data_IF_772022453620
#
_entry.id   IF_772022453620
#
_cell.length_a   1.000
_cell.length_b   1.000
_cell.length_c   1.000
_cell.angle_alpha   90.00
_cell.angle_beta   90.00
_cell.angle_gamma   90.00
#
_symmetry.space_group_name_H-M   'P 1'
#
loop_
_entity.id
_entity.type
_entity.pdbx_description
1 polymer ?
#
# COMPACT_ATOMS: atom_id res chain seq x y z
N UNK A 1 21.47 -9.87 19.53
CA UNK A 1 21.07 -11.00 18.81
C UNK A 1 20.88 -10.67 17.43
N UNK A 2 21.88 -10.07 16.75
CA UNK A 2 21.64 -9.43 15.44
C UNK A 2 22.74 -9.92 14.36
N UNK A 3 22.54 -10.77 13.84
CA UNK A 3 23.88 -11.59 12.99
C UNK A 3 22.88 -12.46 11.56
N UNK A 4 22.26 -13.24 12.10
CA UNK A 4 21.81 -14.52 11.33
C UNK A 4 21.13 -14.02 10.13
N UNK A 5 20.39 -13.09 10.11
CA UNK A 5 19.18 -12.53 8.78
C UNK A 5 20.55 -12.04 7.76
N UNK A 6 20.85 -10.81 8.76
CA UNK A 6 21.73 -9.92 7.96
C UNK A 6 22.84 -10.94 7.01
N UNK A 7 23.35 -11.98 7.45
CA UNK A 7 24.07 -12.70 6.83
C UNK A 7 23.70 -13.37 6.02
N UNK A 8 22.50 -13.99 6.05
CA UNK A 8 21.84 -14.76 4.91
C UNK A 8 21.47 -13.77 3.92
N UNK A 9 20.71 -12.54 4.04
CA UNK A 9 20.96 -11.42 3.28
C UNK A 9 21.84 -11.45 2.39
N UNK A 10 22.97 -11.04 3.13
CA UNK A 10 24.52 -10.83 2.17
C UNK A 10 24.64 -11.67 0.94
N UNK A 11 24.23 -13.16 1.54
CA UNK A 11 25.04 -14.31 0.96
C UNK A 11 23.93 -14.54 -0.09
N UNK A 12 22.40 -14.73 0.00
CA UNK A 12 21.90 -14.35 -1.04
C UNK A 12 21.91 -13.24 -2.28
N UNK A 13 22.40 -11.91 -1.54
CA UNK A 13 22.36 -10.92 -2.54
C UNK A 13 23.65 -11.23 -3.97
N UNK A 14 25.30 -11.72 -2.87
CA UNK A 14 26.33 -11.70 -3.79
C UNK A 14 25.48 -12.68 -4.53
N UNK A 15 25.18 -14.23 -4.23
CA UNK A 15 24.76 -15.29 -5.02
C UNK A 15 23.91 -14.34 -6.47
N UNK A 16 22.85 -13.63 -5.80
CA UNK A 16 22.09 -13.27 -6.93
C UNK A 16 22.77 -12.19 -8.01
N UNK A 17 23.76 -11.08 -7.74
CA UNK A 17 24.38 -9.81 -8.63
C UNK A 17 25.43 -10.83 -9.35
N UNK A 18 26.36 -11.80 -8.66
CA UNK A 18 27.10 -12.52 -9.89
C UNK A 18 26.39 -13.47 -10.95
N UNK A 19 25.08 -13.34 -10.24
CA UNK A 19 24.54 -14.49 -11.82
C UNK A 19 23.82 -13.41 -12.86
N UNK A 20 23.16 -12.49 -11.90
CA UNK A 20 22.25 -11.48 -13.11
C UNK A 20 21.93 -10.20 -11.78
N UNK A 21 22.65 -9.08 -11.70
CA UNK A 21 22.64 -7.62 -10.82
C UNK A 21 21.68 -7.12 -11.00
N UNK A 22 20.91 -7.10 -11.85
CA UNK A 22 19.80 -6.06 -12.70
C UNK A 22 18.47 -7.24 -12.56
N UNK A 23 18.36 -8.56 -11.92
CA UNK A 23 17.06 -9.15 -11.71
C UNK A 23 15.97 -8.39 -11.22
N UNK A 24 14.65 -9.01 -11.28
CA UNK A 24 13.76 -8.67 -10.54
C UNK A 24 13.77 -9.70 -9.00
N UNK A 25 14.84 -10.39 -9.35
CA UNK A 25 15.21 -11.34 -7.81
C UNK A 25 15.72 -10.28 -6.73
N UNK A 26 16.70 -9.69 -7.53
CA UNK A 26 17.69 -8.79 -7.08
C UNK A 26 16.72 -7.58 -6.22
N UNK A 27 15.86 -6.78 -7.31
CA UNK A 27 15.04 -6.05 -6.21
C UNK A 27 14.10 -6.27 -5.54
N UNK A 28 13.57 -7.94 -5.77
CA UNK A 28 12.71 -8.18 -4.51
C UNK A 28 13.46 -8.43 -3.53
N UNK A 29 14.76 -8.83 -3.50
CA UNK A 29 15.54 -9.56 -2.17
C UNK A 29 16.09 -7.59 -1.90
N UNK A 30 16.31 -6.94 -2.24
CA UNK A 30 16.66 -4.91 -1.72
C UNK A 30 15.57 -4.94 -0.91
N UNK A 31 14.41 -4.67 -1.48
CA UNK A 31 12.72 -4.21 -1.24
C UNK A 31 12.78 -5.56 0.35
N UNK A 32 12.90 -6.83 0.63
CA UNK A 32 12.76 -7.45 1.47
C UNK A 32 13.92 -6.83 2.66
N UNK A 33 14.84 -6.69 2.47
CA UNK A 33 16.34 -6.44 3.34
C UNK A 33 15.29 -4.77 3.64
N UNK A 34 14.71 -3.88 2.60
CA UNK A 34 14.61 -2.66 3.49
C UNK A 34 13.36 -2.96 4.12
N UNK A 35 12.57 -3.70 4.00
CA UNK A 35 11.38 -3.90 5.10
C UNK A 35 11.58 -3.94 6.17
N UNK A 36 12.31 -5.02 6.55
CA UNK A 36 13.04 -5.51 7.84
C UNK A 36 13.79 -4.21 8.69
N UNK A 37 14.16 -3.17 8.08
CA UNK A 37 14.84 -2.18 8.83
C UNK A 37 13.87 -1.47 9.57
N UNK A 38 14.75 -1.18 11.02
CA UNK A 38 13.93 -0.03 12.07
C UNK A 38 14.07 0.89 11.23
N UNK A 39 12.97 2.38 12.17
CA UNK A 39 13.11 3.66 11.88
C UNK A 39 14.68 4.27 12.64
N UNK A 40 15.40 3.45 12.81
CA UNK A 40 16.47 3.69 13.47
C UNK A 40 17.95 3.81 12.61
N UNK A 41 17.24 2.72 11.63
CA UNK A 41 17.75 2.60 9.86
C UNK A 41 17.33 2.96 8.68
N UNK A 42 16.75 3.96 9.41
CA UNK A 42 16.03 4.66 7.85
C UNK A 42 16.59 4.72 7.21
N UNK A 43 18.19 5.68 6.48
CA UNK A 43 18.51 5.90 5.78
C UNK A 43 18.99 4.93 5.04
N UNK A 44 19.66 3.70 5.63
CA UNK A 44 19.81 2.12 4.51
C UNK A 44 18.77 1.66 4.64
N UNK A 45 17.72 1.57 4.55
CA UNK A 45 16.23 1.33 4.18
C UNK A 45 15.92 2.06 3.11
N UNK A 46 16.47 3.36 3.07
CA UNK A 46 15.84 4.48 1.76
C UNK A 46 17.12 4.02 0.63
N UNK A 47 18.03 3.49 1.21
CA UNK A 47 19.22 3.37 0.22
C UNK A 47 19.14 1.75 -0.75
N UNK A 48 18.40 0.84 -0.07
CA UNK A 48 17.76 0.25 -0.60
C UNK A 48 16.87 -0.12 -1.28
N UNK A 49 15.54 1.00 -0.82
CA UNK A 49 14.47 1.30 -1.39
C UNK A 49 14.59 1.78 -2.94
N UNK A 50 15.64 2.62 -3.02
CA UNK A 50 16.20 3.80 -4.46
C UNK A 50 16.86 2.28 -4.69
N UNK A 51 17.35 1.33 -4.23
CA UNK A 51 18.27 0.39 -5.37
C UNK A 51 17.22 -0.55 -5.82
N UNK A 52 15.93 -0.96 -5.39
CA UNK A 52 15.28 -1.94 -5.57
C UNK A 52 14.06 -1.26 -6.83
N UNK A 53 13.77 0.22 -6.73
CA UNK A 53 13.25 0.99 -7.73
C UNK A 53 13.85 1.05 -8.86
N UNK A 54 14.97 1.59 -8.78
CA UNK A 54 15.89 1.50 -9.58
C UNK A 54 15.79 0.26 -10.88
N UNK A 55 15.85 -0.84 -10.11
CA UNK A 55 15.39 -2.21 -10.65
C UNK A 55 14.28 -2.51 -10.85
N UNK A 56 12.98 -2.65 -10.92
CA UNK A 56 12.09 -2.17 -11.37
C UNK A 56 11.71 -1.50 -12.07
N UNK A 57 12.30 -0.01 -11.89
CA UNK A 57 11.88 0.95 -13.28
C UNK A 57 12.82 0.36 -14.49
N UNK A 58 14.02 -0.32 -14.71
CA UNK A 58 14.55 -1.09 -15.45
C UNK A 58 13.50 -1.79 -16.18
N UNK A 59 12.99 -2.83 -15.25
CA UNK A 59 12.40 -3.68 -16.03
C UNK A 59 10.81 -3.76 -16.26
N UNK A 60 10.14 -1.91 -16.35
CA UNK A 60 8.99 -1.56 -17.04
C UNK A 60 8.61 -1.85 -18.33
N UNK A 61 9.82 -1.93 -18.95
CA UNK A 61 9.27 -2.04 -21.21
C UNK A 61 9.33 -4.14 -21.22
N UNK A 62 9.98 -4.55 -20.25
CA UNK A 62 10.27 -6.02 -20.45
C UNK A 62 9.06 -6.79 -19.69
N UNK A 63 8.88 -6.46 -18.24
CA UNK A 63 8.16 -7.21 -17.40
C UNK A 63 7.14 -6.14 -16.81
N UNK A 64 6.22 -5.36 -17.49
CA UNK A 64 5.48 -4.57 -16.83
C UNK A 64 4.83 -4.99 -15.32
N UNK A 65 3.91 -5.60 -16.08
CA UNK A 65 3.08 -6.24 -14.62
C UNK A 65 3.99 -6.03 -13.50
N UNK A 66 4.85 -7.35 -12.96
CA UNK A 66 5.90 -7.35 -12.28
C UNK A 66 6.16 -6.11 -11.56
N UNK A 67 7.03 -5.48 -12.45
CA UNK A 67 7.50 -4.37 -12.24
C UNK A 67 6.67 -3.07 -11.52
N UNK A 68 5.56 -2.79 -12.21
CA UNK A 68 4.87 -2.37 -11.80
C UNK A 68 4.14 -2.68 -10.37
N UNK A 69 3.71 -3.75 -10.14
CA UNK A 69 3.70 -4.43 -9.17
C UNK A 69 4.72 -4.53 -7.60
N UNK A 70 5.79 -4.27 -7.99
CA UNK A 70 7.20 -4.63 -7.33
C UNK A 70 7.46 -3.01 -6.57
N UNK A 71 7.08 -1.74 -7.79
CA UNK A 71 7.27 -0.74 -7.33
C UNK A 71 6.06 -0.09 -6.28
N UNK A 72 4.88 -0.27 -6.36
CA UNK A 72 3.64 0.10 -5.92
C UNK A 72 4.08 -0.46 -4.60
N UNK A 73 4.74 -1.40 -4.24
CA UNK A 73 5.02 -2.21 -3.00
C UNK A 73 5.89 -1.46 -2.24
N UNK A 74 7.14 -1.32 -3.28
CA UNK A 74 8.17 -0.61 -2.24
C UNK A 74 8.13 1.36 -2.08
N UNK A 75 7.35 1.63 -2.77
CA UNK A 75 6.79 3.13 -2.07
C UNK A 75 5.96 2.92 -1.10
N UNK A 76 4.93 1.90 -1.12
CA UNK A 76 3.61 1.91 -0.40
C UNK A 76 4.30 1.34 1.18
N UNK A 77 5.48 0.30 1.21
CA UNK A 77 6.33 0.09 2.43
C UNK A 77 7.47 1.54 2.70
N UNK A 78 7.89 2.11 1.77
CA UNK A 78 8.79 3.47 1.87
C UNK A 78 7.76 4.41 2.76
N UNK A 79 6.51 4.56 2.28
CA UNK A 79 5.47 5.26 2.81
C UNK A 79 5.36 5.61 4.24
N UNK A 80 5.20 3.51 4.90
CA UNK A 80 5.25 3.50 6.32
C UNK A 80 6.26 3.81 6.73
N UNK A 81 7.46 3.57 6.66
CA UNK A 81 8.73 3.94 7.00
C UNK A 81 8.71 5.10 7.16
N UNK A 82 8.37 6.46 6.37
CA UNK A 82 8.13 7.54 6.86
C UNK A 82 7.02 7.98 7.55
N UNK A 83 5.99 7.38 7.79
CA UNK A 83 4.90 7.54 8.61
C UNK A 83 5.68 7.78 9.78
N UNK A 84 6.41 6.47 9.85
CA UNK A 84 7.31 5.88 11.64
C UNK A 84 7.94 7.45 11.74
N UNK A 85 8.97 7.26 10.61
CA UNK A 85 9.71 8.54 10.96
C UNK A 85 9.17 10.05 11.64
N UNK A 86 7.67 10.32 11.13
CA UNK A 86 7.13 11.34 11.18
C UNK A 86 7.97 12.52 10.02
N UNK A 87 7.90 11.61 8.79
CA UNK A 87 8.62 12.01 7.37
C UNK A 87 7.79 12.57 6.49
N UNK A 88 6.20 13.28 7.65
CA UNK A 88 5.50 13.36 6.69
C UNK A 88 4.99 13.93 4.93
N UNK A 89 6.05 15.33 4.94
CA UNK A 89 5.99 14.72 3.22
C UNK A 89 6.66 13.83 2.26
N UNK A 90 7.72 13.33 2.74
CA UNK A 90 8.01 12.41 1.82
C UNK A 90 6.75 10.74 1.85
N UNK A 91 6.11 10.69 3.28
CA UNK A 91 5.45 9.73 3.58
C UNK A 91 4.02 9.71 2.67
N UNK A 92 3.97 11.49 2.13
CA UNK A 92 2.52 11.64 1.58
C UNK A 92 2.86 10.82 -0.58
N UNK A 93 4.16 11.74 -0.37
CA UNK A 93 4.88 11.28 -1.76
C UNK A 93 4.89 9.63 -2.41
N UNK A 94 5.66 9.48 -1.38
CA UNK A 94 5.20 7.66 -1.49
C UNK A 94 3.92 6.79 -1.56
N UNK A 95 3.22 7.47 -0.21
CA UNK A 95 1.90 7.07 -0.81
C UNK A 95 0.96 7.33 -1.74
N UNK A 96 1.57 8.56 -2.05
CA UNK A 96 0.69 9.04 -4.02
C UNK A 96 0.77 7.91 -4.87
N UNK A 97 2.11 8.11 -5.02
CA UNK A 97 2.90 7.07 -6.28
C UNK A 97 2.26 5.96 -6.28
N UNK A 98 2.59 5.29 -4.82
CA UNK A 98 1.85 3.54 -4.44
C UNK A 98 0.42 3.45 -5.29
N UNK A 99 -0.43 4.81 -4.84
CA UNK A 99 -1.98 4.73 -5.29
C UNK A 99 -2.07 4.76 -6.43
N UNK A 100 -1.39 5.63 -7.23
CA UNK A 100 -1.50 6.32 -8.90
C UNK A 100 -1.05 4.58 -9.08
N UNK A 101 -0.35 3.95 -9.12
CA UNK A 101 0.35 2.82 -9.66
C UNK A 101 -0.25 1.43 -9.67
N UNK A 102 -1.01 1.40 -8.02
CA UNK A 102 -2.37 0.69 -7.99
C UNK A 102 -3.65 0.86 -8.69
N UNK A 103 -4.31 1.95 -8.58
CA UNK A 103 -5.07 2.59 -9.51
C UNK A 103 -4.64 1.96 -10.99
N UNK A 104 -3.71 1.97 -11.31
CA UNK A 104 -3.73 1.83 -12.96
C UNK A 104 -3.54 0.27 -13.19
N UNK A 105 -2.81 -0.45 -11.75
CA UNK A 105 -2.80 -1.95 -12.19
C UNK A 105 -4.73 -2.29 -11.89
N UNK A 106 -5.11 -1.80 -11.35
CA UNK A 106 -6.84 -1.88 -11.11
C UNK A 106 -7.76 -1.47 -12.79
N UNK A 107 -7.68 -0.73 -13.06
CA UNK A 107 -7.97 -0.28 -14.09
C UNK A 107 -7.79 -1.23 -15.55
N UNK A 108 -6.44 -1.84 -15.05
CA UNK A 108 -5.88 -2.65 -16.70
C UNK A 108 -6.27 -3.96 -16.24
N UNK A 109 -6.72 -4.50 -14.68
CA UNK A 109 -7.55 -5.52 -14.62
C UNK A 109 -8.78 -6.42 -15.42
N UNK A 110 -7.94 -6.42 -16.85
CA UNK A 110 -9.67 -7.01 -17.47
C UNK A 110 -9.68 -8.56 -17.42
N UNK A 111 -10.91 -9.06 -17.33
CA UNK A 111 -10.71 -10.31 -17.82
C UNK A 111 -10.73 -11.44 -16.36
N UNK A 112 -10.52 -10.77 -15.44
CA UNK A 112 -10.00 -11.56 -14.45
C UNK A 112 -10.48 -11.05 -12.80
N UNK A 113 -11.11 -11.97 -11.96
CA UNK A 113 -10.73 -11.25 -10.78
C UNK A 113 -9.70 -10.12 -10.01
N UNK A 114 -10.51 -9.15 -9.55
CA UNK A 114 -9.54 -7.90 -8.98
C UNK A 114 -9.41 -7.73 -7.94
N UNK A 115 -9.88 -8.45 -6.91
CA UNK A 115 -9.76 -8.66 -5.09
C UNK A 115 -8.85 -8.38 -4.53
N UNK A 116 -7.59 -9.20 -5.45
CA UNK A 116 -6.07 -8.64 -4.92
C UNK A 116 -5.69 -7.05 -5.27
N UNK A 117 -5.69 -6.34 -6.84
CA UNK A 117 -5.92 -5.41 -6.70
C UNK A 117 -6.43 -4.55 -6.23
N UNK A 118 -7.65 -4.57 -5.67
CA UNK A 118 -9.01 -3.53 -4.78
C UNK A 118 -8.28 -3.54 -3.17
N UNK A 119 -7.61 -4.77 -2.78
CA UNK A 119 -7.47 -4.91 -1.75
C UNK A 119 -6.05 -4.39 -1.27
N UNK A 120 -5.11 -4.12 -2.60
CA UNK A 120 -3.71 -3.87 -2.48
C UNK A 120 -3.79 -2.11 -2.41
N UNK A 121 -4.91 -1.45 -3.40
CA UNK A 121 -5.04 -0.33 -3.33
C UNK A 121 -5.63 0.12 -2.23
N UNK A 122 -6.40 -0.91 -1.67
CA UNK A 122 -6.83 -0.34 0.19
C UNK A 122 -5.85 0.01 0.91
N UNK A 123 -4.80 -0.95 0.95
CA UNK A 123 -3.64 -0.72 1.57
C UNK A 123 -3.01 0.50 1.37
N UNK A 124 -2.43 0.87 0.07
CA UNK A 124 -1.94 2.31 -0.37
C UNK A 124 -3.13 3.16 -0.31
N UNK A 125 -4.11 3.51 -0.46
CA UNK A 125 -4.57 4.34 0.37
C UNK A 125 -4.85 4.86 1.92
N UNK A 126 -4.93 3.24 2.50
CA UNK A 126 -4.57 3.36 3.92
C UNK A 126 -3.35 4.15 4.17
N UNK A 127 -2.73 3.78 4.14
CA UNK A 127 -1.50 4.38 4.14
C UNK A 127 -1.11 6.02 3.44
N UNK A 128 -1.84 6.47 2.28
CA UNK A 128 -1.86 7.73 1.94
C UNK A 128 -3.15 8.57 3.12
N UNK A 129 -3.79 7.92 3.61
CA UNK A 129 -5.05 8.87 4.81
C UNK A 129 -4.19 8.85 5.94
N UNK A 130 -3.11 7.91 6.21
CA UNK A 130 -2.20 8.57 7.51
C UNK A 130 -1.17 9.51 7.33
N UNK A 131 -0.78 9.27 6.17
CA UNK A 131 0.58 10.03 5.74
C UNK A 131 -0.16 11.59 5.52
N UNK A 132 -1.20 11.93 4.92
CA UNK A 132 -1.80 13.25 5.07
C UNK A 132 -2.42 13.72 6.42
N UNK A 133 -3.08 12.92 7.00
CA UNK A 133 -3.51 13.09 8.44
C UNK A 133 -2.29 13.68 9.21
N UNK A 134 -1.09 12.83 9.38
CA UNK A 134 -0.05 13.34 9.92
C UNK A 134 0.67 14.94 9.36
N UNK A 135 0.33 15.42 8.08
CA UNK A 135 0.86 15.83 7.30
C UNK A 135 -0.09 17.67 7.81
N UNK A 136 -1.46 16.94 8.49
CA UNK A 136 -2.34 18.17 8.59
C UNK A 136 -3.24 17.95 7.58
N UNK A 137 -3.34 18.02 6.78
CA UNK A 137 -4.47 17.94 5.20
C UNK A 137 -5.29 17.63 5.41
N UNK A 138 -6.03 17.34 6.45
CA UNK A 138 -7.41 16.22 6.91
C UNK A 138 -8.32 16.66 5.30
N UNK A 139 -8.59 17.41 4.64
CA UNK A 139 -9.29 17.45 3.84
C UNK A 139 -9.07 16.52 2.84
N UNK A 140 -7.70 16.65 2.27
CA UNK A 140 -7.10 15.10 1.55
C UNK A 140 -7.29 13.70 2.02
N UNK A 141 -7.17 13.97 3.25
CA UNK A 141 -7.13 12.60 3.90
C UNK A 141 -8.45 12.02 4.14
N UNK A 142 -9.57 12.88 4.18
CA UNK A 142 -10.94 12.75 4.52
C UNK A 142 -11.28 11.84 2.91
N UNK A 143 -10.61 12.87 1.26
CA UNK A 143 -11.18 12.30 0.19
C UNK A 143 -10.11 10.86 -0.19
N UNK A 144 -9.35 10.84 0.63
CA UNK A 144 -8.47 9.45 0.52
C UNK A 144 -9.32 8.71 1.20
N UNK A 145 -9.83 9.04 2.36
CA UNK A 145 -10.39 7.77 2.96
C UNK A 145 -11.78 7.38 2.15
N UNK A 146 -12.78 8.48 1.69
CA UNK A 146 -13.97 8.11 0.70
C UNK A 146 -13.29 6.98 -0.68
N UNK A 147 -12.50 7.05 -1.11
CA UNK A 147 -11.95 6.78 -2.08
C UNK A 147 -11.17 4.94 -1.87
N UNK A 148 -10.95 4.92 -0.64
CA UNK A 148 -10.67 3.29 0.24
C UNK A 148 -11.82 2.93 0.41
N UNK A 149 -12.77 3.37 1.06
CA UNK A 149 -13.74 2.69 1.39
C UNK A 149 -14.92 2.40 0.32
N UNK A 150 -14.73 3.42 -0.76
CA UNK A 150 -15.35 3.03 -2.06
C UNK A 150 -14.65 1.60 -2.69
N UNK A 151 -13.33 1.72 -2.71
CA UNK A 151 -12.44 0.47 -3.53
C UNK A 151 -12.69 -0.72 -3.20
N UNK A 152 -12.84 -0.86 -1.56
CA UNK A 152 -12.54 -1.83 -0.81
C UNK A 152 -14.41 -2.25 -0.61
N UNK A 153 -15.56 -1.49 -0.61
CA UNK A 153 -16.60 -1.59 -0.72
C UNK A 153 -17.18 -2.98 -1.70
N UNK A 154 -16.51 -3.45 -2.54
CA UNK A 154 -16.35 -4.69 -3.29
C UNK A 154 -16.60 -5.90 -1.98
N UNK A 155 -15.81 -5.61 -0.92
CA UNK A 155 -15.87 -7.00 -0.26
C UNK A 155 -16.54 -6.74 0.68
N UNK A 156 -17.90 -5.66 0.82
CA UNK A 156 -18.74 -5.84 1.72
C UNK A 156 -19.52 -6.70 1.88
N UNK A 157 -19.64 -7.77 3.11
CA UNK A 157 -20.93 -8.85 2.86
C UNK A 157 -19.98 -9.92 2.32
N UNK A 158 -18.82 -9.91 1.95
CA UNK A 158 -17.84 -11.19 1.40
C UNK A 158 -17.18 -12.01 2.81
N UNK A 159 -16.61 -13.38 2.74
CA UNK A 159 -15.99 -13.80 3.56
C UNK A 159 -14.30 -13.87 3.20
N UNK A 160 -13.83 -12.31 3.79
CA UNK A 160 -12.41 -11.66 3.39
C UNK A 160 -12.08 -11.07 4.96
N UNK A 161 -11.58 -12.06 5.57
CA UNK A 161 -10.88 -10.96 7.58
C UNK A 161 -10.36 -9.51 6.88
N UNK A 162 -9.21 -9.90 6.19
CA UNK A 162 -8.57 -8.96 6.24
C UNK A 162 -9.38 -7.70 5.37
N UNK A 163 -9.97 -8.04 4.12
CA UNK A 163 -10.48 -6.88 3.66
C UNK A 163 -11.55 -5.96 4.53
N UNK A 164 -11.87 -6.90 5.39
CA UNK A 164 -13.18 -6.92 6.19
C UNK A 164 -12.74 -6.00 7.21
N UNK A 165 -11.34 -6.06 7.82
CA UNK A 165 -10.70 -5.38 8.68
C UNK A 165 -10.10 -4.17 7.97
N UNK A 166 -10.34 -4.26 7.31
CA UNK A 166 -9.35 -2.78 6.22
C UNK A 166 -10.31 -1.49 6.02
N UNK A 167 -11.58 -2.52 5.78
CA UNK A 167 -12.54 -1.87 5.41
C UNK A 167 -13.36 -1.24 6.68
N UNK A 168 -13.68 -1.89 7.66
CA UNK A 168 -13.94 -1.13 8.82
C UNK A 168 -13.14 -0.16 9.39
N UNK A 169 -11.72 -0.23 9.51
CA UNK A 169 -11.04 0.73 9.92
C UNK A 169 -11.25 2.18 9.19
N UNK A 170 -11.31 1.82 8.23
CA UNK A 170 -11.39 2.85 6.80
C UNK A 170 -12.64 3.92 6.94
N UNK A 171 -14.00 3.27 6.99
CA UNK A 171 -14.92 3.76 7.74
C UNK A 171 -14.94 4.69 8.78
N UNK A 172 -14.50 4.15 9.73
CA UNK A 172 -14.20 4.89 11.09
C UNK A 172 -13.63 6.11 10.89
N UNK A 173 -12.02 5.96 10.19
CA UNK A 173 -10.87 6.68 10.01
C UNK A 173 -11.60 7.99 8.91
N UNK A 174 -12.54 7.66 8.07
CA UNK A 174 -13.53 8.47 6.98
C UNK A 174 -14.51 9.36 7.82
N UNK A 175 -15.28 8.73 8.97
CA UNK A 175 -16.33 9.08 9.40
C UNK A 175 -15.77 10.49 10.37
N UNK A 176 -14.64 10.07 11.28
CA UNK A 176 -13.67 10.71 12.14
C UNK A 176 -13.07 12.00 11.36
N UNK A 177 -12.84 12.08 10.20
CA UNK A 177 -12.48 12.81 9.32
C UNK A 177 -13.62 13.92 8.65
N UNK A 178 -14.74 13.30 8.63
CA UNK A 178 -16.11 14.22 7.99
C UNK A 178 -16.43 15.06 9.13
N UNK A 179 -16.14 14.26 10.17
CA UNK A 179 -16.47 15.38 11.60
C UNK A 179 -15.39 16.08 12.07
N UNK A 180 -14.21 16.05 11.89
CA UNK A 180 -12.92 17.07 11.92
C UNK A 180 -13.15 18.22 10.45
N UNK A 181 -13.70 18.18 10.09
CA UNK A 181 -13.67 18.62 8.74
C UNK A 181 -14.78 19.61 8.40
N UNK A 182 -15.97 19.32 9.44
CA UNK A 182 -17.46 19.83 9.65
C UNK A 182 -18.29 19.22 8.44
N UNK A 183 -17.81 18.15 7.21
CA UNK A 183 -18.14 17.36 6.35
C UNK A 183 -19.44 16.48 6.77
N UNK A 184 -20.46 15.68 6.20
CA UNK A 184 -21.28 14.94 6.56
C UNK A 184 -20.82 13.50 5.70
N UNK A 185 -20.31 12.83 6.20
CA UNK A 185 -20.03 11.01 5.00
C UNK A 185 -21.55 11.16 4.17
N UNK A 186 -20.54 10.81 3.15
CA UNK A 186 -21.25 10.30 1.74
C UNK A 186 -22.19 9.39 1.87
N UNK A 187 -23.63 9.34 1.62
CA UNK A 187 -24.30 8.26 1.98
C UNK A 187 -24.30 7.46 1.14
N UNK A 188 -24.02 7.99 -0.54
CA UNK A 188 -23.91 6.91 -1.51
C UNK A 188 -22.83 5.86 -1.24
N UNK A 189 -21.90 6.31 -0.65
CA UNK A 189 -20.96 5.46 -0.25
C UNK A 189 -21.00 4.56 0.80
N UNK A 190 -21.66 4.82 1.79
CA UNK A 190 -22.23 4.07 2.79
C UNK A 190 -23.25 3.10 2.81
N UNK A 191 -24.88 3.67 2.49
CA UNK A 191 -25.75 2.77 2.31
C UNK A 191 -25.17 1.95 1.49
N UNK A 192 -25.09 1.08 0.54
CA UNK A 192 -24.15 -0.27 0.39
C UNK A 192 -23.86 -0.51 0.74
N UNK A 193 -22.66 -0.43 1.59
CA UNK A 193 -22.27 -1.53 2.30
C UNK A 193 -23.26 -1.39 3.69
N UNK A 194 -23.64 -0.90 4.41
CA UNK A 194 -24.66 -1.53 5.47
C UNK A 194 -25.73 -2.16 4.77
N UNK A 195 -26.46 -2.26 3.47
CA UNK A 195 -27.14 -3.03 2.79
C UNK A 195 -26.38 -4.24 2.92
N UNK A 196 -25.20 -4.66 2.06
CA UNK A 196 -24.28 -5.48 1.95
C UNK A 196 -23.78 -6.45 3.49
N UNK A 197 -23.77 -5.94 4.20
CA UNK A 197 -23.53 -6.35 5.85
C UNK A 197 -24.69 -6.66 6.14
N UNK A 198 -25.79 -5.98 6.02
CA UNK A 198 -27.52 -6.64 6.56
C UNK A 198 -27.43 -8.52 6.06
N UNK A 199 -27.46 -8.20 4.67
CA UNK A 199 -27.89 -8.96 3.32
C UNK A 199 -26.80 -10.34 3.76
N UNK A 200 -25.59 -10.36 4.55
CA UNK A 200 -24.56 -11.13 4.22
C UNK A 200 -24.82 -12.03 5.88
N UNK A 201 -25.87 -11.63 6.82
CA UNK A 201 -26.44 -11.98 7.98
C UNK A 201 -27.44 -12.84 8.07
N UNK A 202 -28.00 -12.69 6.95
CA UNK A 202 -29.75 -13.36 6.56
C UNK A 202 -28.65 -14.83 5.87
N UNK A 203 -28.08 -14.79 5.79
CA UNK A 203 -27.30 -15.95 4.73
C UNK A 203 -26.48 -17.21 5.95
N UNK A 204 -26.51 -16.74 7.02
CA UNK A 204 -25.78 -17.63 8.37
C UNK A 204 -26.83 -18.83 8.59
#
# INVERSE_FOLDING_TARGET
>A
MTDNTDEEYALRLSYLEKTDPNSLAVARLYLEMASNHSPDQREEALALFDAADAIFALHLPTARDAAVAGLALSLNNRAALEIEAGEWDWAVDAACQAVELRQDRLRNCVGRKDDKERLDLGYSLAALVLALQGAGKLDLARDAACDAVEVLGAFAGMRNQDAFVLLTKLICIYADLCNQTGQLPDANVLLPLAKAFYSARGKS
#
